data_IF_379540358975
#
_entry.id   IF_379540358975
#
_cell.length_a   1.000
_cell.length_b   1.000
_cell.length_c   1.000
_cell.angle_alpha   90.00
_cell.angle_beta   90.00
_cell.angle_gamma   90.00
#
_symmetry.space_group_name_H-M   'P 1'
#
loop_
_entity.id
_entity.type
_entity.pdbx_description
1 polymer ?
#
# COMPACT_ATOMS: atom_id res chain seq x y z
N UNK A 1 -14.74 -6.82 29.85
CA UNK A 1 -15.03 -5.35 29.99
C UNK A 1 -13.50 -5.73 29.13
N UNK A 2 -13.29 -5.14 27.24
CA UNK A 2 -12.36 -5.30 27.03
C UNK A 2 -12.27 -3.65 26.36
N UNK A 3 -11.23 -2.86 26.94
CA UNK A 3 -10.93 -1.37 26.42
C UNK A 3 -10.66 -1.27 25.01
N UNK A 4 -11.37 -0.97 24.33
CA UNK A 4 -10.89 -0.38 23.48
C UNK A 4 -10.37 0.90 22.99
N UNK A 5 -9.04 0.90 22.83
CA UNK A 5 -7.89 1.99 22.47
C UNK A 5 -8.20 2.60 21.50
N UNK A 6 -9.35 3.00 20.79
CA UNK A 6 -9.26 3.66 19.50
C UNK A 6 -8.05 4.90 19.62
N UNK A 7 -7.02 4.49 18.62
CA UNK A 7 -6.42 5.05 17.98
C UNK A 7 -6.58 5.95 16.85
N UNK A 8 -5.72 7.51 17.04
CA UNK A 8 -6.38 8.45 15.88
C UNK A 8 -6.81 8.17 14.60
N UNK A 9 -6.97 6.80 14.17
CA UNK A 9 -7.47 6.51 12.98
C UNK A 9 -8.83 6.20 12.50
N UNK A 10 -9.06 5.09 13.62
CA UNK A 10 -10.43 4.52 14.38
C UNK A 10 -11.43 5.34 14.60
N UNK A 11 -11.29 6.79 15.61
CA UNK A 11 -11.48 7.59 15.38
C UNK A 11 -12.25 9.07 14.27
N UNK A 12 -11.28 8.95 13.13
CA UNK A 12 -11.67 9.59 12.03
C UNK A 12 -12.57 8.79 11.41
N UNK A 13 -12.30 7.03 11.31
CA UNK A 13 -13.64 6.74 10.55
C UNK A 13 -14.43 6.30 10.62
N UNK A 14 -14.66 6.78 12.49
CA UNK A 14 -16.13 6.75 12.73
C UNK A 14 -17.23 7.93 12.54
N UNK A 15 -16.16 9.23 12.81
CA UNK A 15 -16.48 10.45 12.57
C UNK A 15 -17.43 10.65 11.43
N UNK A 16 -16.47 10.18 10.52
CA UNK A 16 -16.67 10.11 8.73
C UNK A 16 -18.21 9.19 8.68
N UNK A 17 -18.34 8.35 9.48
CA UNK A 17 -19.17 7.20 8.70
C UNK A 17 -20.45 7.90 9.63
N UNK A 18 -20.65 8.60 10.85
CA UNK A 18 -21.38 9.72 11.75
C UNK A 18 -21.43 10.58 10.55
N UNK A 19 -20.76 11.49 9.89
CA UNK A 19 -21.00 12.21 8.93
C UNK A 19 -20.92 13.71 9.56
N UNK A 20 -20.42 13.54 11.12
CA UNK A 20 -19.70 14.58 12.29
C UNK A 20 -18.56 14.61 12.38
N UNK A 21 -17.82 15.97 12.22
CA UNK A 21 -16.09 15.74 12.76
C UNK A 21 -16.31 16.16 14.15
N UNK A 22 -15.20 16.02 14.43
CA UNK A 22 -14.74 16.07 16.20
C UNK A 22 -15.18 17.32 16.91
N UNK A 23 -15.02 18.58 16.25
CA UNK A 23 -15.81 19.91 16.84
C UNK A 23 -17.19 19.75 17.02
N UNK A 24 -18.19 18.84 16.43
CA UNK A 24 -19.56 18.42 16.38
C UNK A 24 -20.16 19.16 15.03
N UNK A 25 -19.73 19.79 14.42
CA UNK A 25 -19.82 20.05 13.66
C UNK A 25 -20.06 19.18 11.68
N UNK A 26 -21.30 19.64 11.15
CA UNK A 26 -21.38 18.49 10.17
C UNK A 26 -20.68 18.31 9.13
N UNK A 27 -20.32 17.26 8.63
CA UNK A 27 -19.35 17.42 7.04
C UNK A 27 -19.60 17.20 6.28
N UNK A 28 -19.02 18.48 5.22
CA UNK A 28 -19.84 19.15 4.28
C UNK A 28 -20.32 17.27 3.25
N UNK A 29 -21.51 17.54 2.61
CA UNK A 29 -21.64 15.99 1.60
C UNK A 29 -20.41 15.89 0.76
N UNK A 30 -20.47 16.69 -0.16
CA UNK A 30 -19.55 16.48 -1.22
C UNK A 30 -18.22 16.07 -0.57
N UNK A 31 -17.80 16.00 0.56
CA UNK A 31 -16.37 15.30 0.68
C UNK A 31 -16.28 14.25 1.73
N UNK A 32 -18.12 13.79 1.87
CA UNK A 32 -18.43 12.62 2.37
C UNK A 32 -18.87 11.67 0.53
N UNK A 33 -19.25 12.35 -0.28
CA UNK A 33 -19.30 11.70 -1.27
C UNK A 33 -18.05 11.26 -2.14
N UNK A 34 -17.12 11.86 -1.85
CA UNK A 34 -16.17 11.66 -2.47
C UNK A 34 -14.73 10.64 -1.69
N UNK A 35 -14.69 10.87 -0.44
CA UNK A 35 -14.50 9.60 0.29
C UNK A 35 -14.94 8.44 0.11
N UNK A 36 -16.36 8.20 -0.12
CA UNK A 36 -17.13 7.00 -0.47
C UNK A 36 -16.59 6.55 -1.58
N UNK A 37 -16.45 7.27 -2.60
CA UNK A 37 -16.08 7.09 -4.00
C UNK A 37 -14.63 6.68 -3.80
N UNK A 38 -13.75 7.48 -3.46
CA UNK A 38 -11.97 6.65 -3.61
C UNK A 38 -12.40 5.36 -2.77
N UNK A 39 -13.01 5.05 -1.46
CA UNK A 39 -12.81 3.85 -0.51
C UNK A 39 -13.57 2.74 -1.34
N UNK A 40 -14.89 3.20 -1.84
CA UNK A 40 -15.09 2.07 -3.28
C UNK A 40 -14.25 1.21 -3.89
N UNK A 41 -13.26 2.41 -4.77
CA UNK A 41 -12.61 2.44 -5.75
C UNK A 41 -10.74 1.51 -5.06
N UNK A 42 -10.72 1.69 -4.15
CA UNK A 42 -10.04 0.97 -3.19
C UNK A 42 -10.71 -0.35 -2.66
N UNK A 43 -11.78 -0.50 -2.20
CA UNK A 43 -12.41 -2.39 -2.05
C UNK A 43 -12.33 -2.62 -2.94
N UNK A 44 -12.72 -2.14 -4.16
CA UNK A 44 -12.77 -3.21 -5.48
C UNK A 44 -11.12 -3.65 -6.04
N UNK A 45 -9.79 -3.15 -4.96
CA UNK A 45 -8.43 -3.32 -5.52
C UNK A 45 -8.41 -4.57 -5.10
N UNK A 46 -8.07 -5.40 -6.44
CA UNK A 46 -7.47 -6.56 -5.73
C UNK A 46 -6.09 -6.57 -5.10
N UNK A 47 -5.91 -6.98 -3.99
CA UNK A 47 -4.70 -6.79 -2.88
C UNK A 47 -4.12 -7.39 -3.60
N UNK A 48 -2.58 -7.13 -3.84
CA UNK A 48 -1.38 -8.02 -4.11
C UNK A 48 -0.92 -9.35 -3.33
N UNK A 49 -1.20 -10.70 -3.57
CA UNK A 49 -1.26 -12.10 -2.23
C UNK A 49 0.42 -11.28 -2.00
N UNK A 50 0.47 -12.68 -0.57
CA UNK A 50 1.41 -12.13 0.40
C UNK A 50 3.18 -12.43 -0.33
N UNK A 51 3.11 -13.23 -1.83
CA UNK A 51 4.09 -13.75 -2.74
C UNK A 51 4.52 -13.00 -3.31
N UNK A 52 3.65 -11.99 -4.13
CA UNK A 52 4.03 -10.63 -4.55
C UNK A 52 4.04 -9.09 -4.08
N UNK A 53 3.81 -9.13 -3.16
CA UNK A 53 4.07 -8.59 -1.52
C UNK A 53 5.98 -8.61 -1.28
N UNK A 54 6.00 -9.78 -1.00
CA UNK A 54 7.15 -10.34 -1.02
C UNK A 54 8.44 -9.95 -1.74
N UNK A 55 7.94 -10.43 -3.14
CA UNK A 55 9.16 -9.98 -4.06
C UNK A 55 9.55 -8.46 -4.34
N UNK A 56 8.04 -7.67 -3.83
CA UNK A 56 8.05 -6.39 -4.55
C UNK A 56 9.06 -5.69 -3.42
N UNK A 57 9.20 -6.25 -2.09
CA UNK A 57 9.84 -5.84 -1.21
C UNK A 57 11.55 -6.18 -1.54
N UNK A 58 11.89 -7.58 -2.18
CA UNK A 58 12.92 -8.29 -2.15
C UNK A 58 13.38 -7.22 -3.13
N UNK A 59 13.02 -6.81 -4.16
CA UNK A 59 13.28 -5.65 -5.57
C UNK A 59 13.59 -4.43 -4.90
N UNK A 60 12.86 -4.41 -4.24
CA UNK A 60 13.04 -2.36 -3.22
C UNK A 60 14.49 -2.59 -2.80
N UNK A 61 14.32 -3.34 -1.88
CA UNK A 61 15.62 -3.55 -0.87
C UNK A 61 16.89 -3.70 -1.00
N UNK A 62 16.42 -5.08 -2.35
CA UNK A 62 18.01 -6.13 -2.49
C UNK A 62 18.43 -5.35 -3.73
N UNK A 63 18.06 -4.04 -4.61
CA UNK A 63 18.56 -3.35 -5.86
C UNK A 63 19.27 -2.43 -4.73
N UNK A 64 19.21 -1.49 -3.78
CA UNK A 64 19.93 -1.29 -3.10
C UNK A 64 21.40 -1.45 -2.75
N UNK A 65 21.56 -3.20 -2.19
CA UNK A 65 22.67 -3.90 -2.17
C UNK A 65 23.22 -4.72 -2.96
N UNK A 66 22.81 -5.43 -3.66
CA UNK A 66 22.78 -6.44 -4.66
C UNK A 66 23.17 -5.76 -6.11
N UNK A 67 24.39 -6.41 -7.01
CA UNK A 67 24.26 -6.40 -8.44
C UNK A 67 22.59 -6.86 -9.00
N UNK A 68 22.59 -6.14 -10.10
CA UNK A 68 20.95 -6.51 -11.03
C UNK A 68 21.18 -8.00 -11.47
N UNK A 69 22.44 -8.19 -11.59
CA UNK A 69 22.40 -9.81 -12.50
C UNK A 69 22.29 -10.56 -11.39
N UNK A 70 23.20 -10.29 -9.94
CA UNK A 70 22.87 -11.27 -9.05
C UNK A 70 21.56 -11.61 -8.35
N UNK A 71 20.96 -10.01 -8.11
CA UNK A 71 19.76 -10.03 -7.66
C UNK A 71 18.75 -10.89 -8.70
N UNK A 72 18.88 -11.08 -9.83
CA UNK A 72 17.95 -11.27 -11.33
C UNK A 72 17.98 -13.19 -10.93
N UNK A 73 19.02 -13.38 -10.73
CA UNK A 73 19.62 -14.81 -10.44
C UNK A 73 18.90 -15.03 -9.17
N UNK A 74 18.89 -14.52 -8.08
CA UNK A 74 18.57 -14.80 -6.68
C UNK A 74 16.87 -14.76 -6.65
N UNK A 75 16.37 -14.46 -7.46
CA UNK A 75 15.29 -13.92 -7.59
C UNK A 75 14.00 -15.47 -8.13
N UNK A 76 14.83 -15.65 -9.51
CA UNK A 76 14.54 -17.07 -10.23
C UNK A 76 14.72 -18.20 -9.37
N UNK A 77 15.93 -18.29 -8.94
CA UNK A 77 16.24 -19.64 -7.69
C UNK A 77 15.55 -19.57 -6.62
N UNK A 78 15.00 -18.12 -6.24
CA UNK A 78 13.62 -18.51 -5.09
C UNK A 78 12.15 -18.15 -5.17
N UNK A 79 12.11 -19.02 -6.68
CA UNK A 79 10.71 -19.50 -7.74
C UNK A 79 9.65 -17.95 -7.74
N UNK A 80 10.85 -16.58 -7.91
CA UNK A 80 10.35 -15.47 -8.52
C UNK A 80 10.43 -14.97 -9.87
N UNK A 81 9.05 -14.27 -10.31
CA UNK A 81 9.30 -13.49 -11.73
C UNK A 81 11.07 -12.66 -11.69
N UNK A 82 12.13 -12.52 -11.71
CA UNK A 82 13.39 -12.01 -12.87
C UNK A 82 12.78 -10.99 -12.30
N UNK A 83 13.70 -9.35 -12.31
CA UNK A 83 13.77 -8.40 -12.87
C UNK A 83 13.14 -7.93 -13.70
N UNK A 84 11.85 -7.30 -13.47
CA UNK A 84 11.11 -6.54 -15.10
C UNK A 84 11.84 -5.56 -15.32
N UNK A 85 12.09 -5.31 -16.51
CA UNK A 85 12.50 -3.97 -17.58
C UNK A 85 12.48 -2.96 -16.74
N UNK A 86 11.34 -2.10 -16.32
CA UNK A 86 10.90 -1.15 -15.54
C UNK A 86 11.43 -1.29 -14.14
N UNK A 87 11.64 -2.47 -13.40
CA UNK A 87 11.88 -2.22 -11.97
C UNK A 87 13.96 -2.16 -12.81
N UNK A 88 14.28 -2.81 -13.36
CA UNK A 88 16.08 -2.50 -14.00
C UNK A 88 16.18 -0.67 -14.35
N UNK A 89 15.45 -0.68 -15.05
CA UNK A 89 15.00 1.01 -15.55
C UNK A 89 15.32 1.79 -14.15
N UNK A 90 14.21 1.46 -13.22
CA UNK A 90 14.21 2.53 -12.05
C UNK A 90 15.48 2.79 -10.99
N UNK A 91 15.66 0.93 -10.41
CA UNK A 91 16.41 0.61 -9.70
C UNK A 91 17.87 0.64 -10.14
N UNK A 92 18.25 0.74 -11.03
CA UNK A 92 19.97 0.81 -12.16
C UNK A 92 20.11 1.27 -12.75
N UNK A 93 18.98 1.82 -13.76
CA UNK A 93 19.17 2.60 -14.96
C UNK A 93 19.71 4.13 -15.04
N UNK A 94 20.26 4.04 -13.96
CA UNK A 94 20.67 6.05 -13.64
C UNK A 94 21.71 5.76 -12.02
N UNK A 95 22.69 4.66 -12.34
CA UNK A 95 23.87 4.59 -11.54
C UNK A 95 24.55 4.84 -13.03
#
# INVERSE_FOLDING_TARGET
>A
MTTETTTGADAIDQAITQGIDFDGSPIPTAKLELYKQVMDLEANRQRSGVSNTMRSRIVRIGAKHIPQVELDQKLIDAGFAALKEKEIAFFYGSK
#
